data_IF_687152446479
#
_entry.id   IF_687152446479
#
_cell.length_a   1.000
_cell.length_b   1.000
_cell.length_c   1.000
_cell.angle_alpha   90.00
_cell.angle_beta   90.00
_cell.angle_gamma   90.00
#
_symmetry.space_group_name_H-M   'P 1'
#
loop_
_entity.id
_entity.type
_entity.pdbx_description
1 polymer ?
#
# COMPACT_ATOMS: atom_id res chain seq x y z
N UNK A 1 -4.80 -8.55 5.39
CA UNK A 1 -5.65 -6.79 5.30
C UNK A 1 -5.30 -6.08 4.50
N UNK A 2 -6.09 -5.83 3.08
CA UNK A 2 -5.57 -4.33 2.33
C UNK A 2 -5.81 -2.85 2.18
N UNK A 3 -5.18 -2.30 2.54
CA UNK A 3 -5.16 -0.89 2.89
C UNK A 3 -4.54 -0.10 1.86
N UNK A 4 -5.31 1.02 1.62
CA UNK A 4 -5.29 1.89 0.14
C UNK A 4 -4.28 2.82 0.11
N UNK A 5 -4.53 3.39 1.30
CA UNK A 5 -3.69 4.40 1.86
C UNK A 5 -2.32 4.19 2.54
N UNK A 6 -2.36 2.82 2.79
CA UNK A 6 -0.62 2.47 2.93
C UNK A 6 -0.06 2.02 2.07
N UNK A 7 -0.60 0.86 1.18
CA UNK A 7 0.04 0.49 0.31
C UNK A 7 -1.20 -0.23 -1.12
N UNK A 8 -1.13 0.63 -2.16
CA UNK A 8 -1.70 0.84 -3.63
C UNK A 8 -0.95 -0.26 -4.75
N UNK A 9 0.25 -0.86 -4.11
CA UNK A 9 0.87 -1.89 -5.59
C UNK A 9 1.98 -2.90 -4.73
N UNK A 10 1.19 -4.29 -5.24
CA UNK A 10 1.75 -5.56 -5.13
C UNK A 10 2.58 -6.26 -6.42
N UNK A 11 4.30 -6.54 -6.00
CA UNK A 11 4.76 -7.01 -7.39
C UNK A 11 5.06 -8.39 -6.82
N UNK A 12 4.62 -9.35 -7.11
CA UNK A 12 5.06 -10.93 -6.89
C UNK A 12 5.55 -11.49 -8.07
N UNK A 13 6.68 -11.75 -8.09
CA UNK A 13 7.41 -12.96 -8.67
C UNK A 13 7.39 -14.63 -8.26
N UNK A 14 6.72 -14.73 -9.46
CA UNK A 14 5.90 -16.34 -9.02
C UNK A 14 7.18 -17.09 -10.14
N UNK A 15 7.38 -18.32 -9.54
CA UNK A 15 8.25 -19.65 -10.38
C UNK A 15 7.77 -20.49 -10.38
N UNK A 16 7.49 -20.88 -11.49
CA UNK A 16 7.24 -22.33 -11.46
C UNK A 16 8.13 -23.62 -12.04
N UNK A 17 8.06 -24.51 -11.55
CA UNK A 17 8.90 -25.46 -11.76
C UNK A 17 8.50 -26.94 -11.75
N UNK A 18 8.58 -27.61 -13.18
CA UNK A 18 8.28 -29.28 -13.09
C UNK A 18 9.04 -30.08 -12.15
N UNK A 19 7.90 -30.49 -11.56
CA UNK A 19 8.65 -31.36 -10.12
C UNK A 19 8.31 -33.13 -10.93
N UNK A 20 8.39 -33.19 -11.80
CA UNK A 20 8.35 -35.18 -12.95
C UNK A 20 8.95 -34.60 -14.00
N UNK A 21 10.88 -34.60 -14.00
CA UNK A 21 11.62 -34.69 -14.76
C UNK A 21 12.04 -36.03 -14.90
N UNK A 22 11.81 -36.17 -16.21
CA UNK A 22 12.61 -38.07 -16.30
C UNK A 22 14.25 -37.33 -16.47
N UNK A 23 14.95 -38.53 -15.78
CA UNK A 23 16.12 -38.93 -16.05
C UNK A 23 16.56 -38.39 -17.44
N UNK A 24 16.64 -38.52 -18.10
CA UNK A 24 16.78 -38.47 -19.89
C UNK A 24 16.90 -37.37 -19.77
N UNK A 25 16.46 -36.42 -19.28
CA UNK A 25 15.80 -35.06 -20.19
C UNK A 25 16.75 -34.22 -18.56
N UNK A 26 17.22 -34.51 -17.24
CA UNK A 26 17.94 -33.77 -16.55
C UNK A 26 19.04 -32.53 -16.91
N UNK A 27 19.31 -33.27 -17.70
CA UNK A 27 20.69 -31.67 -17.96
C UNK A 27 20.22 -31.00 -18.71
N UNK A 28 18.85 -31.12 -19.35
CA UNK A 28 18.37 -29.85 -20.45
C UNK A 28 17.71 -28.58 -20.06
N UNK A 29 18.03 -28.71 -18.70
CA UNK A 29 17.95 -27.19 -18.38
C UNK A 29 16.98 -27.35 -16.47
N UNK A 30 16.97 -25.61 -16.49
CA UNK A 30 16.09 -25.76 -14.61
C UNK A 30 14.85 -25.93 -14.82
N UNK A 31 14.18 -26.50 -16.16
CA UNK A 31 12.62 -26.60 -15.72
C UNK A 31 12.07 -25.54 -15.29
N UNK A 32 12.41 -24.26 -15.17
CA UNK A 32 11.41 -23.80 -14.33
C UNK A 32 11.14 -22.19 -15.11
N UNK A 33 10.11 -21.59 -15.35
CA UNK A 33 10.07 -20.48 -15.72
C UNK A 33 9.30 -19.10 -14.56
N UNK A 34 9.53 -18.29 -15.06
CA UNK A 34 9.43 -17.07 -13.97
C UNK A 34 8.24 -15.97 -14.76
N UNK A 35 7.36 -15.70 -13.56
CA UNK A 35 6.29 -14.28 -14.14
C UNK A 35 6.20 -13.25 -12.97
N UNK A 36 5.98 -12.49 -13.78
CA UNK A 36 5.67 -11.07 -12.32
C UNK A 36 4.27 -10.65 -12.64
N UNK A 37 3.97 -10.66 -11.66
CA UNK A 37 2.24 -10.30 -10.90
C UNK A 37 2.06 -9.15 -10.62
N UNK A 38 1.19 -8.30 -11.04
CA UNK A 38 1.06 -7.21 -10.51
C UNK A 38 -0.17 -6.81 -10.35
N UNK A 39 -0.68 -6.38 -8.61
CA UNK A 39 -1.87 -6.65 -7.86
C UNK A 39 -2.26 -5.74 -7.54
N UNK A 40 -2.96 -4.20 -8.08
CA UNK A 40 -3.52 -2.91 -7.83
C UNK A 40 -4.55 -3.33 -6.83
N UNK A 41 -4.60 -2.51 -5.88
CA UNK A 41 -5.04 -2.08 -4.02
C UNK A 41 -6.78 -1.20 -4.61
N UNK A 42 -7.90 -1.21 -4.80
CA UNK A 42 -8.88 -0.35 -5.37
C UNK A 42 -9.23 0.23 -4.06
N UNK A 43 -9.24 1.64 -4.87
CA UNK A 43 -9.91 2.28 -3.32
C UNK A 43 -11.15 2.35 -3.23
N UNK A 44 -11.91 2.70 -1.77
CA UNK A 44 -13.34 2.63 -1.62
C UNK A 44 -13.40 4.10 -0.48
N UNK A 45 -14.75 4.06 -0.48
CA UNK A 45 -14.85 5.40 0.34
C UNK A 45 -14.56 4.94 1.43
N UNK A 46 -14.15 6.05 1.93
CA UNK A 46 -13.61 6.06 3.40
C UNK A 46 -14.56 7.69 4.06
N UNK A 47 -14.84 7.30 5.41
CA UNK A 47 -15.21 8.77 6.21
C UNK A 47 -13.95 9.36 6.69
N UNK A 48 -13.69 10.67 6.57
CA UNK A 48 -12.83 11.59 6.76
C UNK A 48 -12.45 11.61 8.34
N UNK A 49 -11.46 11.01 8.58
CA UNK A 49 -10.94 10.97 10.07
C UNK A 49 -9.73 11.73 10.61
N UNK A 50 -10.27 12.62 11.76
CA UNK A 50 -9.63 13.45 12.00
C UNK A 50 -8.06 12.94 12.66
N UNK A 51 -7.05 13.64 12.18
CA UNK A 51 -5.76 13.16 12.73
C UNK A 51 -5.41 12.90 14.37
N UNK A 52 -6.24 14.09 15.29
CA UNK A 52 -5.58 13.88 16.52
C UNK A 52 -7.27 13.77 17.02
N UNK A 53 -7.71 13.15 18.29
CA UNK A 53 -8.55 13.12 19.56
C UNK A 53 -9.06 14.93 19.67
N UNK A 54 -8.49 15.18 19.63
CA UNK A 54 -8.48 16.94 20.35
C UNK A 54 -7.50 17.76 19.28
N UNK A 55 -8.05 18.91 19.48
CA UNK A 55 -6.78 19.82 18.69
C UNK A 55 -7.29 20.95 19.65
N UNK A 56 -5.99 21.89 20.57
CA UNK A 56 -6.04 22.98 21.04
C UNK A 56 -5.14 24.12 20.80
N UNK A 57 -5.87 24.90 20.70
CA UNK A 57 -5.29 26.65 19.94
C UNK A 57 -5.43 27.65 21.13
N UNK A 58 -4.54 28.08 21.33
CA UNK A 58 -4.21 29.21 22.10
C UNK A 58 -4.40 30.68 21.20
N UNK A 59 -5.38 31.57 21.69
CA UNK A 59 -4.77 33.14 20.69
C UNK A 59 -4.68 34.53 21.88
N UNK A 60 -4.13 35.14 21.63
CA UNK A 60 -3.98 36.04 22.83
C UNK A 60 -5.31 36.59 22.46
N UNK A 61 -5.63 37.70 23.84
CA UNK A 61 -7.03 38.87 24.03
C UNK A 61 -6.72 40.15 22.90
N UNK A 62 -6.03 40.53 22.77
CA UNK A 62 -5.86 41.21 21.58
C UNK A 62 -5.96 41.03 20.33
N UNK A 63 -5.97 39.96 20.19
CA UNK A 63 -6.23 39.53 18.43
C UNK A 63 -7.56 39.90 17.27
N UNK A 64 -6.79 40.50 16.39
CA UNK A 64 -8.04 40.74 15.70
C UNK A 64 -9.20 40.29 15.12
N UNK A 65 -10.49 40.74 14.53
CA UNK A 65 -11.15 39.92 14.19
C UNK A 65 -11.20 39.67 13.09
N UNK A 66 -11.48 37.73 13.10
CA UNK A 66 -11.27 37.77 11.13
C UNK A 66 -10.04 36.78 11.23
N UNK A 67 -8.81 37.01 12.50
CA UNK A 67 -7.77 36.03 12.65
C UNK A 67 -7.72 34.74 12.45
N UNK A 68 -7.27 33.80 11.74
CA UNK A 68 -7.25 32.43 11.64
C UNK A 68 -6.59 31.73 13.11
N UNK A 69 -7.44 30.79 13.89
CA UNK A 69 -6.38 30.45 14.95
C UNK A 69 -6.00 29.00 15.12
N UNK A 70 -6.08 28.29 13.76
CA UNK A 70 -5.80 27.31 13.73
C UNK A 70 -6.90 26.06 11.92
N UNK A 71 -6.32 25.03 12.11
CA UNK A 71 -6.45 24.44 11.57
C UNK A 71 -6.47 22.86 11.74
N UNK A 72 -7.46 22.11 11.21
CA UNK A 72 -7.82 20.89 11.47
C UNK A 72 -7.44 19.52 10.54
#
# INVERSE_FOLDING_TARGET
QLDYESKRLYSLRVQVTNTHIDRRFEQLGPFSDTATIRITVTDVDEPPVFIRALYIFEVDEDTPAGSSVGTV
#
